data_IF_298135192503
#
_entry.id   IF_298135192503
#
_cell.length_a   1.000
_cell.length_b   1.000
_cell.length_c   1.000
_cell.angle_alpha   90.00
_cell.angle_beta   90.00
_cell.angle_gamma   90.00
#
_symmetry.space_group_name_H-M   'P 1'
#
loop_
_entity.id
_entity.type
_entity.pdbx_description
1 polymer ?
#
# COMPACT_ATOMS: atom_id res chain seq x y z
N UNK A 1 -11.52 -23.19 22.33
CA UNK A 1 -11.58 -23.11 21.11
C UNK A 1 -10.62 -22.24 20.48
N UNK A 2 -10.19 -22.88 19.85
CA UNK A 2 -9.13 -22.37 18.41
C UNK A 2 -9.86 -21.56 17.29
N UNK A 3 -10.41 -20.42 17.34
CA UNK A 3 -11.21 -20.01 16.65
C UNK A 3 -10.12 -19.48 15.03
N UNK A 4 -10.07 -20.42 14.46
CA UNK A 4 -9.51 -20.65 13.38
C UNK A 4 -9.68 -19.03 12.22
N UNK A 5 -9.16 -17.55 12.54
CA UNK A 5 -9.31 -16.69 11.61
C UNK A 5 -9.48 -16.42 10.21
N UNK A 6 -10.38 -16.70 9.32
CA UNK A 6 -10.32 -16.83 7.94
C UNK A 6 -9.81 -15.06 7.90
N UNK A 7 -8.93 -15.12 7.42
CA UNK A 7 -7.75 -13.70 7.06
C UNK A 7 -8.29 -13.78 5.89
N UNK A 8 -9.05 -12.98 5.09
CA UNK A 8 -9.46 -13.05 3.64
C UNK A 8 -8.34 -11.76 3.20
N UNK A 9 -7.26 -12.70 2.65
CA UNK A 9 -5.89 -12.72 1.86
C UNK A 9 -5.58 -11.39 1.41
N UNK A 10 -4.90 -11.04 2.74
CA UNK A 10 -4.00 -10.02 2.32
C UNK A 10 -3.27 -9.88 1.10
N UNK A 11 -3.32 -8.77 0.29
CA UNK A 11 -2.82 -8.89 -1.31
C UNK A 11 -1.43 -9.02 -0.70
N UNK A 12 -0.49 -9.51 -0.76
CA UNK A 12 1.00 -9.75 -0.93
C UNK A 12 1.57 -9.56 -2.50
N UNK A 13 2.42 -8.99 -2.70
CA UNK A 13 2.93 -8.77 -4.31
C UNK A 13 4.50 -8.86 -3.97
N UNK A 14 5.54 -9.57 -4.08
CA UNK A 14 7.32 -9.20 -4.30
C UNK A 14 6.89 -9.43 -5.68
N UNK A 15 8.99 -8.69 -6.33
CA UNK A 15 9.86 -9.14 -7.65
C UNK A 15 10.96 -7.98 -6.95
N UNK A 16 11.78 -9.01 -7.26
CA UNK A 16 13.41 -9.20 -6.78
C UNK A 16 14.08 -8.06 -8.13
N UNK A 17 15.04 -7.11 -7.72
CA UNK A 17 15.69 -6.58 -8.91
C UNK A 17 17.15 -6.95 -8.61
N UNK A 18 18.03 -7.08 -9.82
CA UNK A 18 19.42 -7.84 -9.26
C UNK A 18 20.09 -7.05 -9.24
N UNK A 19 20.77 -6.88 -8.44
CA UNK A 19 22.12 -5.52 -8.69
C UNK A 19 22.19 -4.50 -7.89
N UNK A 20 21.97 -4.07 -7.12
CA UNK A 20 21.43 -2.62 -6.56
C UNK A 20 19.89 -2.90 -5.47
N UNK A 21 20.73 -1.78 -4.30
CA UNK A 21 19.56 -2.64 -3.23
C UNK A 21 18.41 -0.89 -3.63
N UNK A 22 17.15 -1.85 -3.89
CA UNK A 22 16.12 -1.30 -4.21
C UNK A 22 15.05 -1.47 -2.60
N UNK A 23 15.16 0.02 -2.34
CA UNK A 23 14.21 -0.49 -0.87
C UNK A 23 12.28 -0.47 -1.81
N UNK A 24 11.35 -1.38 -1.64
CA UNK A 24 10.36 -1.52 -1.84
C UNK A 24 9.47 -0.74 -0.82
N UNK A 25 8.88 0.20 -1.00
CA UNK A 25 7.42 0.21 0.00
C UNK A 25 6.05 -0.60 -0.62
N UNK A 26 5.71 -1.42 0.52
CA UNK A 26 4.04 -2.55 -0.37
C UNK A 26 3.14 -1.96 1.49
N UNK A 27 1.78 -2.65 0.73
CA UNK A 27 0.97 -1.92 1.28
C UNK A 27 -0.02 -2.81 1.37
N UNK A 28 -1.17 -3.19 2.32
CA UNK A 28 -2.07 -4.53 2.74
C UNK A 28 -3.04 -3.99 3.30
N UNK A 29 -4.44 -4.58 3.17
CA UNK A 29 -5.54 -3.94 3.10
C UNK A 29 -6.63 -4.32 4.30
N UNK A 30 -7.95 -4.35 4.46
CA UNK A 30 -8.50 -4.22 5.73
C UNK A 30 -8.54 -5.13 6.72
N UNK A 31 -8.63 -4.80 8.00
CA UNK A 31 -8.41 -5.94 9.18
C UNK A 31 -9.56 -5.69 9.95
N UNK A 32 -10.49 -6.83 10.00
CA UNK A 32 -11.69 -7.09 10.45
C UNK A 32 -11.33 -6.43 11.82
N UNK A 33 -12.35 -6.14 12.73
CA UNK A 33 -12.66 -5.79 14.37
C UNK A 33 -13.93 -6.56 14.80
N UNK A 34 -13.99 -6.94 15.89
CA UNK A 34 -14.80 -7.40 16.93
C UNK A 34 -15.12 -6.44 17.89
N UNK A 35 -16.16 -6.14 18.84
CA UNK A 35 -16.72 -5.68 19.75
C UNK A 35 -16.74 -3.96 19.52
N UNK A 36 -16.69 -2.96 20.90
CA UNK A 36 -17.16 -1.66 20.31
C UNK A 36 -15.51 -0.64 20.00
N UNK A 37 -15.09 -1.41 19.61
CA UNK A 37 -13.07 -0.65 19.51
C UNK A 37 -13.47 1.13 18.70
N UNK A 38 -12.39 1.61 19.13
CA UNK A 38 -12.71 2.97 18.53
C UNK A 38 -12.13 3.34 17.10
N UNK A 39 -13.22 4.16 16.60
CA UNK A 39 -12.22 4.61 14.87
C UNK A 39 -12.85 2.89 13.98
N UNK A 40 -13.66 2.12 14.11
CA UNK A 40 -13.83 1.19 13.70
C UNK A 40 -15.10 1.74 12.76
N UNK A 41 -15.13 1.71 11.90
CA UNK A 41 -16.40 1.81 10.67
C UNK A 41 -16.76 0.43 9.95
N UNK A 42 -17.70 0.08 9.27
CA UNK A 42 -18.13 -0.48 7.96
C UNK A 42 -17.66 0.08 7.15
N UNK A 43 -17.06 -1.03 6.36
CA UNK A 43 -16.38 -0.48 5.05
C UNK A 43 -17.42 -1.51 3.88
N UNK A 44 -18.23 -1.08 2.73
CA UNK A 44 -19.52 -1.84 1.82
C UNK A 44 -18.49 -2.14 1.13
N UNK A 45 -17.35 -2.39 0.88
CA UNK A 45 -16.05 -3.20 -0.52
C UNK A 45 -16.39 -4.61 0.46
N UNK A 46 -15.81 -4.42 1.76
CA UNK A 46 -15.58 -5.78 2.22
C UNK A 46 -16.83 -6.49 3.39
N UNK A 47 -17.51 -5.77 3.37
CA UNK A 47 -19.07 -5.99 3.73
C UNK A 47 -18.81 -6.32 5.53
N UNK A 48 -18.03 -5.96 6.31
CA UNK A 48 -17.58 -5.67 7.60
C UNK A 48 -16.92 -4.22 7.96
N UNK A 49 -17.27 -4.54 9.55
CA UNK A 49 -16.41 -3.41 10.32
C UNK A 49 -15.02 -3.88 10.50
N UNK A 50 -14.42 -2.38 10.56
CA UNK A 50 -12.38 -2.54 10.78
C UNK A 50 -12.06 -1.49 10.21
N UNK A 51 -10.97 -1.67 10.44
CA UNK A 51 -9.96 -1.18 10.06
C UNK A 51 -9.20 -0.71 8.71
N UNK A 52 -8.92 0.45 7.98
CA UNK A 52 -8.41 -0.11 6.47
C UNK A 52 -6.83 0.95 6.72
N UNK A 53 -6.15 0.38 7.64
CA UNK A 53 -4.57 0.70 7.92
C UNK A 53 -4.06 0.85 6.66
N UNK A 54 -2.86 2.10 6.71
CA UNK A 54 -1.73 2.54 6.04
C UNK A 54 -0.68 1.66 6.34
N UNK A 55 0.16 0.58 5.57
CA UNK A 55 1.30 0.28 6.07
C UNK A 55 2.87 -0.07 4.99
N UNK A 56 3.60 0.05 5.13
CA UNK A 56 4.86 -0.30 4.67
C UNK A 56 6.04 -0.93 5.39
N UNK A 57 5.97 -2.07 4.06
CA UNK A 57 7.42 -2.51 4.81
C UNK A 57 8.64 -2.41 3.46
N UNK A 58 9.85 -2.80 4.01
CA UNK A 58 10.99 -2.56 3.11
C UNK A 58 10.66 -4.47 2.10
N UNK A 59 10.50 -4.21 0.95
CA UNK A 59 10.00 -5.06 0.06
C UNK A 59 11.54 -6.22 0.06
N UNK A 60 12.46 -5.95 0.67
CA UNK A 60 13.34 -6.99 0.69
C UNK A 60 14.05 -7.65 1.65
N UNK A 61 14.03 -7.14 2.76
CA UNK A 61 13.80 -7.47 4.51
C UNK A 61 12.69 -8.01 4.64
N UNK A 62 11.66 -7.37 4.36
CA UNK A 62 10.27 -7.77 5.17
C UNK A 62 9.57 -6.85 6.71
N UNK A 63 11.25 -5.97 6.50
CA UNK A 63 11.08 -4.88 8.04
C UNK A 63 9.56 -4.17 7.36
N UNK A 64 9.29 -3.57 8.38
CA UNK A 64 8.34 -2.90 9.18
C UNK A 64 8.64 -1.73 8.88
N UNK A 65 8.22 -0.91 8.22
CA UNK A 65 8.78 0.30 8.48
C UNK A 65 8.11 1.82 9.03
N UNK A 66 6.70 1.61 8.40
CA UNK A 66 5.65 2.54 9.00
C UNK A 66 4.15 1.67 9.02
N UNK A 67 3.02 2.57 9.55
CA UNK A 67 2.22 2.34 9.88
C UNK A 67 1.00 3.50 10.48
N UNK A 68 0.04 3.61 9.36
CA UNK A 68 -0.98 4.48 10.22
C UNK A 68 -2.15 3.99 10.16
N UNK A 69 -3.25 3.74 11.37
CA UNK A 69 -4.14 3.10 11.56
C UNK A 69 -5.61 3.77 11.45
N UNK A 70 -6.35 3.61 10.21
CA UNK A 70 -6.81 4.68 9.84
C UNK A 70 -8.13 3.86 10.07
N UNK A 71 -9.75 4.73 9.85
CA UNK A 71 -11.18 4.09 10.19
C UNK A 71 -11.54 3.41 8.85
N UNK A 72 -12.45 2.49 8.61
CA UNK A 72 -12.38 1.37 7.89
C UNK A 72 -13.18 2.21 6.93
N UNK A 73 -13.78 3.25 7.10
CA UNK A 73 -14.83 4.26 6.39
C UNK A 73 -14.00 5.27 5.20
N UNK A 74 -12.17 4.81 5.48
CA UNK A 74 -11.85 5.71 4.26
C UNK A 74 -11.28 4.90 3.16
N UNK A 75 -11.67 5.93 1.88
CA UNK A 75 -10.94 5.58 0.99
C UNK A 75 -9.68 5.26 0.88
N UNK A 76 -9.31 3.93 0.02
CA UNK A 76 -8.03 3.45 -0.18
C UNK A 76 -6.87 4.26 -0.24
N UNK A 77 -6.51 5.36 -1.13
CA UNK A 77 -5.88 6.31 -1.54
C UNK A 77 -5.78 6.83 -0.46
N UNK A 78 -6.85 8.00 0.26
CA UNK A 78 -6.96 8.86 1.16
C UNK A 78 -6.07 8.44 2.12
N UNK A 79 -4.69 9.82 2.09
CA UNK A 79 -3.94 10.22 2.53
C UNK A 79 -2.55 9.52 2.37
N UNK A 80 -2.75 8.52 1.03
CA UNK A 80 -1.17 7.83 0.91
C UNK A 80 0.15 8.73 0.57
N UNK A 81 -0.09 9.90 0.08
CA UNK A 81 0.88 10.98 -0.40
C UNK A 81 1.65 11.44 0.87
N UNK A 82 0.68 11.82 1.84
CA UNK A 82 1.00 12.20 3.07
C UNK A 82 1.49 10.84 3.85
N UNK A 83 1.35 9.97 3.31
CA UNK A 83 1.95 8.43 4.38
C UNK A 83 3.30 8.37 3.50
N UNK A 84 3.38 8.28 2.29
CA UNK A 84 4.83 7.52 1.59
C UNK A 84 5.64 8.74 1.46
N UNK A 85 5.33 9.83 1.47
CA UNK A 85 6.55 11.29 0.77
C UNK A 85 7.45 11.50 2.05
N UNK A 86 6.87 11.26 3.32
CA UNK A 86 8.02 11.46 4.44
C UNK A 86 9.15 10.03 4.17
N UNK A 87 8.33 9.23 4.02
CA UNK A 87 9.18 7.67 3.93
C UNK A 87 9.99 7.87 3.01
N UNK A 88 9.68 7.99 1.65
CA UNK A 88 10.82 8.67 0.78
C UNK A 88 11.66 9.54 0.55
N UNK A 89 11.08 10.78 1.01
CA UNK A 89 12.47 11.70 1.39
C UNK A 89 13.19 11.24 2.31
N UNK A 90 13.29 10.88 3.25
CA UNK A 90 14.10 10.58 4.88
C UNK A 90 14.81 9.66 3.97
N UNK A 91 14.43 8.72 3.01
CA UNK A 91 15.72 7.21 2.29
C UNK A 91 16.29 7.83 1.41
N UNK A 92 15.65 8.58 0.59
CA UNK A 92 16.64 9.52 -0.67
C UNK A 92 17.52 10.27 0.40
N UNK A 93 17.63 11.22 1.36
CA UNK A 93 18.80 11.44 2.33
C UNK A 93 19.16 10.91 2.45
N UNK A 94 18.82 9.96 3.52
CA UNK A 94 20.06 8.68 4.18
C UNK A 94 20.45 7.72 3.00
N UNK A 95 19.69 7.33 2.20
CA UNK A 95 20.77 6.71 1.09
C UNK A 95 20.32 7.37 -0.19
N UNK A 96 21.46 7.89 -0.33
CA UNK A 96 21.21 9.14 -1.96
C UNK A 96 21.54 8.17 -3.19
N UNK A 97 22.71 7.25 -2.82
CA UNK A 97 23.00 6.02 -3.74
C UNK A 97 21.57 4.96 -4.03
N UNK A 98 20.83 4.89 -3.55
CA UNK A 98 19.88 3.65 -3.33
C UNK A 98 18.58 3.95 -4.14
N UNK A 99 18.57 3.38 -5.54
CA UNK A 99 17.23 3.87 -6.22
C UNK A 99 16.04 3.22 -5.33
N UNK A 100 14.97 3.97 -5.07
CA UNK A 100 13.34 3.61 -4.35
C UNK A 100 12.61 3.12 -5.47
N UNK A 101 12.03 1.86 -4.92
CA UNK A 101 10.76 1.50 -5.85
C UNK A 101 9.21 1.97 -4.71
N UNK A 102 8.22 2.08 -5.33
CA UNK A 102 6.82 2.07 -4.69
C UNK A 102 6.05 0.84 -5.81
N UNK A 103 5.67 -0.12 -4.85
CA UNK A 103 4.20 -1.24 -5.02
C UNK A 103 3.29 -0.75 -4.48
N UNK A 104 2.12 -0.66 -5.06
CA UNK A 104 0.81 -0.37 -5.30
C UNK A 104 -0.12 -1.29 -5.61
N UNK A 105 -0.95 -1.81 -4.91
CA UNK A 105 -2.39 -2.38 -5.63
C UNK A 105 -3.52 -0.90 -5.67
N UNK A 106 -4.53 -1.74 -7.21
CA UNK A 106 -4.89 -0.57 -7.36
C UNK A 106 -5.92 0.59 -6.61
N UNK A 107 -6.33 -0.30 -5.15
CA UNK A 107 -6.25 1.44 -4.48
C UNK A 107 -5.60 2.12 -4.62
N UNK A 108 -4.62 2.67 -5.09
CA UNK A 108 -3.52 3.18 -5.13
C UNK A 108 -3.12 3.96 -6.58
N UNK A 109 -3.93 3.22 -7.36
CA UNK A 109 -3.60 4.04 -8.75
C UNK A 109 -4.28 5.63 -8.96
N UNK A 110 -3.38 6.41 -8.11
CA UNK A 110 -3.57 7.89 -8.06
C UNK A 110 -3.21 9.07 -8.71
N UNK A 111 -3.27 9.99 -9.54
CA UNK A 111 -2.34 10.74 -10.46
C UNK A 111 -1.45 11.39 -8.87
N UNK A 112 -2.03 11.90 -8.24
CA UNK A 112 -0.82 12.80 -7.10
C UNK A 112 0.64 12.03 -6.57
N UNK A 113 -0.35 10.22 -6.72
CA UNK A 113 1.13 9.55 -6.10
C UNK A 113 2.25 8.93 -7.38
N UNK A 114 1.77 9.28 -8.26
CA UNK A 114 2.70 9.44 -9.38
C UNK A 114 3.49 10.22 -9.41
N UNK A 115 2.62 11.56 -9.94
CA UNK A 115 3.60 12.76 -9.72
C UNK A 115 4.71 13.08 -8.47
N UNK A 116 4.22 12.31 -7.04
CA UNK A 116 5.26 11.96 -6.39
C UNK A 116 6.25 11.10 -6.50
N UNK A 117 6.09 9.93 -7.50
CA UNK A 117 6.93 9.27 -7.65
C UNK A 117 7.84 10.06 -8.13
N UNK A 118 7.59 10.78 -9.69
CA UNK A 118 8.61 11.25 -10.42
C UNK A 118 9.25 12.48 -10.27
N UNK A 119 8.24 13.43 -9.43
CA UNK A 119 9.35 14.55 -8.37
C UNK A 119 10.33 13.93 -7.60
N UNK A 120 10.41 12.84 -7.00
CA UNK A 120 11.42 12.40 -6.40
C UNK A 120 12.29 11.27 -6.85
N UNK A 121 11.99 10.52 -8.08
CA UNK A 121 12.58 10.26 -9.15
C UNK A 121 12.90 8.58 -8.28
N UNK A 122 11.60 8.04 -7.92
CA UNK A 122 11.34 6.82 -7.27
C UNK A 122 10.71 5.77 -8.79
N UNK A 123 11.05 4.87 -8.59
CA UNK A 123 10.56 3.87 -9.73
C UNK A 123 9.12 3.37 -8.89
N UNK A 124 8.05 2.67 -10.00
CA UNK A 124 6.70 2.75 -9.31
C UNK A 124 5.94 1.79 -10.31
N UNK A 125 5.49 0.65 -9.62
CA UNK A 125 4.38 -0.27 -10.29
C UNK A 125 3.35 -0.70 -9.11
N UNK A 126 2.51 0.17 -9.77
CA UNK A 126 0.95 -0.06 -9.25
C UNK A 126 0.01 -0.21 -10.13
N UNK A 127 -0.87 -1.43 -9.57
CA UNK A 127 -1.64 -2.30 -10.63
C UNK A 127 -2.81 -1.42 -11.19
N UNK A 128 -3.48 -1.15 -11.96
CA UNK A 128 -4.80 -0.31 -12.36
C UNK A 128 -6.13 -1.02 -12.48
N UNK A 129 -6.85 -0.67 -11.68
CA UNK A 129 -8.03 -1.47 -11.95
C UNK A 129 -8.60 -1.21 -13.48
N UNK A 130 -8.77 -2.93 -13.56
CA UNK A 130 -9.77 -2.89 -14.78
C UNK A 130 -10.34 -2.56 -15.26
N UNK A 131 -11.17 -1.77 -16.55
CA UNK A 131 -11.99 -0.48 -17.04
C UNK A 131 -11.92 -0.87 -18.69
N UNK A 132 -12.97 -0.69 -18.84
CA UNK A 132 -13.98 -1.22 -20.28
C UNK A 132 -12.48 -0.40 -21.34
N UNK A 133 -11.64 0.64 -21.29
CA UNK A 133 -10.89 1.14 -22.00
C UNK A 133 -9.69 0.51 -22.00
N UNK A 134 -9.40 -0.40 -21.04
CA UNK A 134 -8.07 -0.78 -20.96
C UNK A 134 -8.58 -2.29 -21.64
N UNK A 135 -9.98 -3.25 -21.36
CA UNK A 135 -9.90 -4.53 -21.61
C UNK A 135 -9.29 -4.86 -23.20
N UNK A 136 -9.85 -4.01 -24.20
CA UNK A 136 -9.37 -4.39 -25.55
C UNK A 136 -7.65 -4.00 -25.69
N UNK A 137 -6.78 -3.97 -24.73
CA UNK A 137 -5.76 -3.73 -24.82
C UNK A 137 -4.94 -4.97 -24.86
N UNK A 138 -5.60 -6.06 -23.62
CA UNK A 138 -4.83 -7.19 -22.98
C UNK A 138 -5.75 -8.55 -23.01
N UNK A 139 -6.20 -8.86 -24.43
CA UNK A 139 -6.48 -10.35 -24.62
C UNK A 139 -6.49 -11.69 -23.52
#
# INVERSE_FOLDING_TARGET
MSHHIPCRYPKYFFVRANGQKSKTIDHTGFIDTYGNQESVAYNSHYGTIGYHPLVAFDGVTGDFLKANLRPGNVYTSKGVVEFIQPLIEHSNEKFPETSLFVRGDSGFAVPALYDLCEKESVYYVIRLKSNATLQPAFP
#
